data_IF_284547221234
#
_entry.id   IF_284547221234
#
_cell.length_a   1.000
_cell.length_b   1.000
_cell.length_c   1.000
_cell.angle_alpha   90.00
_cell.angle_beta   90.00
_cell.angle_gamma   90.00
#
_symmetry.space_group_name_H-M   'P 1'
#
loop_
_entity.id
_entity.type
_entity.pdbx_description
1 polymer ?
2 non-polymer ?
3 water ?
#
# COMPACT_ATOMS: atom_id res chain seq x y z
N UNK A 11 2.14 16.28 -29.64
CA UNK A 11 0.78 16.11 -30.25
C UNK A 11 -0.06 17.31 -29.88
N UNK A 12 -0.69 17.93 -30.91
CA UNK A 12 -1.73 18.96 -30.73
C UNK A 12 -3.05 18.43 -30.16
N UNK A 13 -3.21 17.13 -30.04
CA UNK A 13 -4.42 16.54 -29.44
C UNK A 13 -4.42 16.53 -27.91
N UNK A 14 -3.27 16.76 -27.30
CA UNK A 14 -3.11 16.62 -25.86
C UNK A 14 -3.50 17.92 -25.15
N UNK A 15 -4.40 17.82 -24.15
CA UNK A 15 -4.78 18.99 -23.38
C UNK A 15 -3.72 19.32 -22.37
N UNK A 16 -3.28 20.57 -22.39
CA UNK A 16 -2.37 21.15 -21.43
C UNK A 16 -3.27 21.58 -20.26
N UNK A 17 -3.19 20.84 -19.16
CA UNK A 17 -3.98 21.11 -18.03
C UNK A 17 -3.33 22.13 -17.14
N UNK A 18 -4.19 22.86 -16.40
CA UNK A 18 -3.75 23.63 -15.21
C UNK A 18 -4.61 23.27 -14.02
N UNK A 19 -4.18 23.66 -12.83
CA UNK A 19 -5.01 23.45 -11.63
C UNK A 19 -6.42 24.04 -11.83
N UNK A 20 -6.48 25.20 -12.46
CA UNK A 20 -7.77 25.84 -12.76
C UNK A 20 -8.62 25.17 -13.82
N UNK A 21 -7.98 24.65 -14.89
CA UNK A 21 -8.73 24.00 -15.97
C UNK A 21 -9.15 22.55 -15.66
N UNK A 22 -8.67 21.99 -14.53
CA UNK A 22 -8.83 20.57 -14.26
C UNK A 22 -10.29 20.13 -14.21
N UNK A 23 -11.11 20.85 -13.45
CA UNK A 23 -12.51 20.56 -13.32
C UNK A 23 -13.21 20.49 -14.68
N UNK A 24 -13.05 21.54 -15.46
CA UNK A 24 -13.65 21.57 -16.81
C UNK A 24 -13.08 20.53 -17.77
N UNK A 25 -11.76 20.43 -17.80
CA UNK A 25 -11.12 19.62 -18.84
C UNK A 25 -11.18 18.13 -18.54
N UNK A 26 -11.14 17.78 -17.25
CA UNK A 26 -11.19 16.40 -16.85
C UNK A 26 -12.51 16.00 -16.23
N UNK A 27 -12.90 16.66 -15.17
CA UNK A 27 -13.99 16.12 -14.38
C UNK A 27 -15.34 16.25 -15.08
N UNK A 28 -15.50 17.26 -15.92
CA UNK A 28 -16.77 17.41 -16.66
C UNK A 28 -16.69 16.85 -18.06
N UNK A 29 -15.54 16.28 -18.42
CA UNK A 29 -15.44 15.74 -19.76
C UNK A 29 -16.35 14.51 -19.91
N UNK A 30 -16.83 14.32 -21.12
CA UNK A 30 -17.53 13.09 -21.46
C UNK A 30 -16.47 12.26 -22.15
N UNK A 31 -16.48 10.98 -21.88
CA UNK A 31 -15.49 10.14 -22.46
C UNK A 31 -14.26 10.04 -21.59
N UNK A 32 -13.47 9.02 -21.87
CA UNK A 32 -12.34 8.66 -21.05
C UNK A 32 -11.23 9.68 -21.28
N UNK A 33 -10.59 10.07 -20.17
CA UNK A 33 -9.50 11.03 -20.18
C UNK A 33 -8.32 10.41 -19.46
N UNK A 34 -7.15 10.36 -20.10
CA UNK A 34 -5.91 9.87 -19.49
C UNK A 34 -5.06 11.07 -19.09
N UNK A 35 -4.90 11.27 -17.79
CA UNK A 35 -4.14 12.41 -17.26
C UNK A 35 -2.77 11.96 -16.85
N UNK A 36 -1.76 12.61 -17.41
CA UNK A 36 -0.34 12.36 -17.11
C UNK A 36 0.16 13.46 -16.19
N UNK A 37 0.51 13.07 -14.95
CA UNK A 37 1.14 13.92 -14.00
C UNK A 37 2.64 13.81 -14.25
N UNK A 38 3.31 14.93 -14.48
CA UNK A 38 4.73 14.96 -14.88
C UNK A 38 5.42 16.25 -14.48
N UNK A 39 6.72 16.30 -14.76
CA UNK A 39 7.51 17.49 -14.56
C UNK A 39 8.82 17.35 -15.30
N UNK A 40 9.53 18.47 -15.39
CA UNK A 40 10.77 18.57 -16.19
C UNK A 40 11.91 17.71 -15.59
N UNK A 41 11.97 17.57 -14.26
CA UNK A 41 13.04 16.80 -13.60
C UNK A 41 12.51 15.43 -13.27
N UNK A 42 12.59 14.54 -14.26
CA UNK A 42 11.96 13.23 -14.21
C UNK A 42 12.37 12.41 -15.41
N UNK A 43 13.17 11.37 -15.19
CA UNK A 43 13.65 10.51 -16.24
C UNK A 43 12.51 9.80 -16.96
N UNK A 44 11.69 9.02 -16.20
CA UNK A 44 10.63 8.24 -16.85
C UNK A 44 9.62 9.12 -17.51
N UNK A 45 9.41 10.39 -17.03
CA UNK A 45 8.54 11.34 -17.81
C UNK A 45 8.91 11.54 -19.25
N UNK A 46 10.20 11.68 -19.49
CA UNK A 46 10.77 11.88 -20.76
C UNK A 46 10.66 10.60 -21.62
N UNK A 47 10.85 9.43 -21.03
CA UNK A 47 10.67 8.11 -21.71
C UNK A 47 9.25 8.00 -22.29
N UNK A 48 8.24 8.29 -21.45
CA UNK A 48 6.84 8.09 -21.86
C UNK A 48 6.20 9.21 -22.64
N UNK A 49 6.78 10.40 -22.66
CA UNK A 49 6.24 11.52 -23.42
C UNK A 49 5.98 11.24 -24.91
N UNK A 50 6.93 10.60 -25.64
CA UNK A 50 6.61 10.26 -27.04
C UNK A 50 5.53 9.20 -27.23
N UNK A 51 5.48 8.26 -26.31
CA UNK A 51 4.47 7.27 -26.30
C UNK A 51 3.09 7.91 -26.15
N UNK A 52 2.95 8.88 -25.24
CA UNK A 52 1.66 9.54 -25.02
C UNK A 52 1.23 10.30 -26.24
N UNK A 53 2.18 10.87 -26.99
CA UNK A 53 1.86 11.51 -28.23
C UNK A 53 1.25 10.53 -29.23
N UNK A 54 1.85 9.37 -29.35
CA UNK A 54 1.36 8.37 -30.33
C UNK A 54 -0.03 7.87 -29.89
N UNK A 55 -0.21 7.64 -28.60
CA UNK A 55 -1.50 7.25 -28.06
C UNK A 55 -2.54 8.30 -28.30
N UNK A 56 -2.20 9.57 -28.16
CA UNK A 56 -3.22 10.60 -28.38
C UNK A 56 -3.72 10.55 -29.83
N UNK A 57 -2.81 10.37 -30.77
CA UNK A 57 -3.22 10.10 -32.15
C UNK A 57 -4.01 8.81 -32.34
N UNK A 58 -3.50 7.71 -31.84
CA UNK A 58 -4.02 6.42 -32.16
C UNK A 58 -5.33 6.10 -31.44
N UNK A 59 -5.57 6.74 -30.30
CA UNK A 59 -6.83 6.60 -29.56
C UNK A 59 -7.81 7.76 -29.68
N UNK A 60 -7.52 8.71 -30.53
CA UNK A 60 -8.48 9.80 -30.78
C UNK A 60 -9.88 9.27 -31.19
N UNK A 61 -10.92 9.74 -30.50
CA UNK A 61 -12.29 9.31 -30.70
C UNK A 61 -12.71 8.41 -29.56
N UNK A 62 -11.76 7.77 -28.91
CA UNK A 62 -12.07 6.94 -27.75
C UNK A 62 -11.46 7.40 -26.42
N UNK A 63 -10.45 8.26 -26.50
CA UNK A 63 -9.69 8.72 -25.34
C UNK A 63 -9.17 10.10 -25.65
N UNK A 64 -9.16 10.99 -24.65
CA UNK A 64 -8.41 12.24 -24.71
C UNK A 64 -7.22 12.11 -23.75
N UNK A 65 -6.04 12.59 -24.20
CA UNK A 65 -4.83 12.61 -23.39
C UNK A 65 -4.63 14.04 -22.89
N UNK A 66 -4.35 14.16 -21.60
CA UNK A 66 -4.14 15.42 -20.91
C UNK A 66 -2.88 15.36 -20.07
N UNK A 67 -2.15 16.47 -20.01
CA UNK A 67 -1.00 16.56 -19.13
C UNK A 67 -1.09 17.68 -18.12
N UNK A 68 -0.65 17.37 -16.92
CA UNK A 68 -0.54 18.32 -15.83
C UNK A 68 0.89 18.34 -15.32
N UNK A 69 1.57 19.47 -15.47
CA UNK A 69 2.89 19.66 -14.94
C UNK A 69 2.77 20.00 -13.50
N UNK A 70 3.28 19.15 -12.62
CA UNK A 70 3.06 19.33 -11.18
C UNK A 70 3.92 20.41 -10.54
N UNK A 71 5.03 20.79 -11.15
CA UNK A 71 5.77 21.95 -10.66
C UNK A 71 5.00 23.25 -10.82
N UNK A 72 4.28 23.41 -11.94
CA UNK A 72 3.45 24.59 -12.21
C UNK A 72 2.03 24.53 -11.64
N UNK A 73 1.55 23.35 -11.30
CA UNK A 73 0.19 23.14 -10.84
C UNK A 73 0.30 22.18 -9.63
N UNK A 74 0.68 22.69 -8.46
CA UNK A 74 0.83 21.81 -7.29
C UNK A 74 -0.46 21.46 -6.59
N UNK A 75 -1.59 21.96 -7.05
CA UNK A 75 -2.83 21.74 -6.27
C UNK A 75 -3.58 20.45 -6.58
N UNK A 76 -3.48 19.91 -7.81
CA UNK A 76 -4.29 18.76 -8.18
C UNK A 76 -3.80 17.41 -7.64
N UNK A 77 -2.52 17.14 -7.79
CA UNK A 77 -2.04 15.79 -7.46
C UNK A 77 -2.49 15.36 -6.08
N UNK A 78 -2.33 16.23 -5.04
CA UNK A 78 -2.82 15.88 -3.70
C UNK A 78 -4.29 15.51 -3.59
N UNK A 79 -5.12 16.07 -4.44
CA UNK A 79 -6.53 15.74 -4.44
C UNK A 79 -6.80 14.29 -4.85
N UNK A 80 -5.82 13.63 -5.50
CA UNK A 80 -5.97 12.24 -5.96
C UNK A 80 -5.02 11.28 -5.28
N UNK A 81 -4.40 11.75 -4.22
CA UNK A 81 -3.44 10.95 -3.49
C UNK A 81 -2.14 10.69 -4.26
N UNK A 82 -1.84 11.49 -5.28
CA UNK A 82 -0.68 11.23 -6.14
C UNK A 82 0.65 11.59 -5.48
N UNK A 83 1.43 10.56 -5.13
CA UNK A 83 2.66 10.71 -4.41
C UNK A 83 3.90 10.99 -5.25
N UNK A 84 3.84 10.78 -6.56
CA UNK A 84 5.03 11.00 -7.39
C UNK A 84 4.70 10.94 -8.86
N UNK A 85 5.75 10.95 -9.67
CA UNK A 85 5.62 11.06 -11.11
C UNK A 85 6.67 10.14 -11.81
N UNK A 86 6.41 9.68 -13.03
CA UNK A 86 5.12 9.88 -13.76
C UNK A 86 3.98 9.04 -13.15
N UNK A 87 2.76 9.59 -13.12
CA UNK A 87 1.55 8.79 -12.78
C UNK A 87 0.51 9.10 -13.85
N UNK A 88 -0.11 8.05 -14.38
CA UNK A 88 -1.23 8.13 -15.27
C UNK A 88 -2.54 7.80 -14.49
N UNK A 89 -3.53 8.66 -14.63
CA UNK A 89 -4.85 8.42 -14.03
C UNK A 89 -5.81 8.39 -15.19
N UNK A 90 -6.60 7.34 -15.28
CA UNK A 90 -7.64 7.22 -16.29
C UNK A 90 -8.94 7.63 -15.63
N UNK A 91 -9.53 8.70 -16.14
CA UNK A 91 -10.84 9.15 -15.68
C UNK A 91 -11.93 8.72 -16.67
N UNK A 92 -13.11 8.43 -16.11
CA UNK A 92 -14.34 8.20 -16.87
C UNK A 92 -15.48 8.88 -16.13
N UNK A 93 -16.15 9.85 -16.79
CA UNK A 93 -17.29 10.58 -16.17
C UNK A 93 -16.96 11.26 -14.86
N UNK A 94 -15.77 11.82 -14.78
CA UNK A 94 -15.36 12.56 -13.59
C UNK A 94 -14.84 11.71 -12.44
N UNK A 95 -14.76 10.41 -12.64
CA UNK A 95 -14.34 9.44 -11.61
C UNK A 95 -13.02 8.70 -12.08
N UNK A 96 -12.05 8.53 -11.20
CA UNK A 96 -10.84 7.71 -11.48
C UNK A 96 -11.30 6.27 -11.71
N UNK A 97 -11.05 5.74 -12.89
CA UNK A 97 -11.31 4.32 -13.16
C UNK A 97 -10.07 3.43 -12.93
N UNK A 98 -8.86 3.98 -13.15
CA UNK A 98 -7.63 3.16 -13.07
C UNK A 98 -6.38 4.05 -12.99
N UNK A 99 -5.28 3.46 -12.53
CA UNK A 99 -4.08 4.19 -12.27
C UNK A 99 -2.90 3.33 -12.68
N UNK A 100 -1.92 3.99 -13.27
CA UNK A 100 -0.67 3.39 -13.63
C UNK A 100 0.49 4.32 -13.37
N UNK A 101 1.41 3.84 -12.56
CA UNK A 101 2.53 4.61 -12.06
C UNK A 101 3.85 4.19 -12.71
N UNK A 102 4.69 5.19 -12.98
CA UNK A 102 6.09 5.01 -13.47
C UNK A 102 6.23 4.78 -14.94
N UNK A 103 7.43 4.36 -15.36
CA UNK A 103 7.70 4.14 -16.79
C UNK A 103 6.87 2.99 -17.36
N UNK A 104 6.58 3.03 -18.66
CA UNK A 104 5.93 1.91 -19.33
C UNK A 104 6.18 1.90 -20.80
N UNK A 105 6.05 0.75 -21.43
CA UNK A 105 6.27 0.64 -22.88
C UNK A 105 4.98 1.05 -23.57
N UNK A 106 5.07 1.27 -24.87
CA UNK A 106 3.85 1.57 -25.63
C UNK A 106 2.88 0.42 -25.54
N UNK A 107 3.38 -0.81 -25.71
CA UNK A 107 2.56 -2.00 -25.61
C UNK A 107 1.85 -2.10 -24.27
N UNK A 108 2.60 -1.90 -23.20
CA UNK A 108 2.03 -1.87 -21.86
C UNK A 108 0.94 -0.81 -21.62
N UNK A 109 1.13 0.38 -22.16
CA UNK A 109 0.11 1.43 -22.09
C UNK A 109 -1.12 0.99 -22.85
N UNK A 110 -0.91 0.44 -24.04
CA UNK A 110 -2.11 -0.04 -24.80
C UNK A 110 -2.91 -1.09 -24.05
N UNK A 111 -2.21 -2.00 -23.41
CA UNK A 111 -2.86 -3.05 -22.62
C UNK A 111 -3.69 -2.51 -21.44
N UNK A 112 -3.09 -1.56 -20.73
CA UNK A 112 -3.78 -0.84 -19.66
C UNK A 112 -5.04 -0.16 -20.20
N UNK A 113 -4.89 0.57 -21.27
CA UNK A 113 -6.03 1.32 -21.82
C UNK A 113 -7.13 0.39 -22.30
N UNK A 114 -6.72 -0.63 -23.04
CA UNK A 114 -7.67 -1.56 -23.63
C UNK A 114 -8.47 -2.30 -22.57
N UNK A 115 -7.79 -2.77 -21.52
CA UNK A 115 -8.47 -3.44 -20.39
C UNK A 115 -9.40 -2.51 -19.61
N UNK A 116 -9.02 -1.25 -19.43
CA UNK A 116 -9.87 -0.35 -18.70
C UNK A 116 -10.90 0.37 -19.55
N UNK A 117 -10.79 0.30 -20.87
CA UNK A 117 -11.77 0.97 -21.70
C UNK A 117 -12.90 0.01 -21.95
N UNK A 118 -12.59 -1.28 -22.15
CA UNK A 118 -13.57 -2.36 -22.12
C UNK A 118 -14.34 -2.26 -20.80
N UNK A 119 -13.60 -2.22 -19.69
CA UNK A 119 -14.17 -1.96 -18.36
C UNK A 119 -13.27 -2.50 -17.25
N UNK A 121 -16.41 -4.85 -15.81
CA UNK A 121 -16.21 -4.89 -14.36
C UNK A 121 -15.58 -6.23 -13.93
N UNK A 122 -14.31 -6.20 -13.49
CA UNK A 122 -13.56 -7.41 -13.10
C UNK A 122 -12.90 -7.29 -11.71
N UNK A 123 -12.98 -8.37 -10.92
CA UNK A 123 -12.57 -8.39 -9.50
C UNK A 123 -13.74 -8.31 -8.53
N UNK A 124 -13.48 -8.59 -7.25
CA UNK A 124 -14.47 -8.49 -6.15
C UNK A 124 -14.31 -7.17 -5.38
N UNK A 125 -15.40 -6.48 -5.09
CA UNK A 125 -15.33 -5.12 -4.54
C UNK A 125 -15.55 -5.15 -3.04
N UNK A 126 -14.64 -4.58 -2.29
CA UNK A 126 -14.79 -4.48 -0.87
C UNK A 126 -15.00 -3.06 -0.42
N UNK A 127 -15.90 -2.88 0.54
CA UNK A 127 -16.26 -1.61 1.08
C UNK A 127 -15.62 -1.51 2.45
N UNK A 128 -14.92 -0.41 2.69
CA UNK A 128 -14.27 -0.10 3.97
C UNK A 128 -14.92 1.20 4.43
N UNK A 129 -15.57 1.15 5.59
CA UNK A 129 -16.18 2.32 6.20
C UNK A 129 -15.58 2.72 7.54
N UNK A 130 -15.77 4.00 7.83
CA UNK A 130 -15.31 4.66 9.05
C UNK A 130 -13.82 4.89 9.07
N UNK A 131 -13.21 5.07 7.90
CA UNK A 131 -11.84 5.62 7.83
C UNK A 131 -11.66 7.02 8.39
N UNK A 132 -10.51 7.25 9.00
CA UNK A 132 -10.15 8.57 9.48
C UNK A 132 -9.90 9.50 8.33
N UNK A 133 -9.95 10.81 8.63
CA UNK A 133 -9.73 11.83 7.59
C UNK A 133 -8.31 11.81 6.97
N UNK A 134 -7.34 11.23 7.64
CA UNK A 134 -5.99 11.08 7.01
C UNK A 134 -5.78 9.76 6.28
N UNK A 135 -6.84 8.94 6.11
CA UNK A 135 -6.63 7.62 5.47
C UNK A 135 -6.26 7.84 3.99
N UNK A 136 -5.38 6.99 3.44
CA UNK A 136 -4.94 7.16 2.06
C UNK A 136 -4.84 5.82 1.38
N UNK A 137 -4.51 5.84 0.09
CA UNK A 137 -4.41 4.63 -0.72
C UNK A 137 -3.42 3.67 -0.14
N UNK A 138 -2.33 4.23 0.41
CA UNK A 138 -1.26 3.49 1.10
C UNK A 138 -1.76 2.60 2.22
N UNK A 139 -2.67 3.13 3.00
CA UNK A 139 -3.27 2.39 4.07
C UNK A 139 -4.04 1.22 3.54
N UNK A 140 -4.80 1.41 2.47
CA UNK A 140 -5.62 0.32 1.95
C UNK A 140 -4.74 -0.76 1.29
N UNK A 141 -3.73 -0.34 0.52
CA UNK A 141 -2.83 -1.29 -0.06
C UNK A 141 -2.20 -2.19 1.01
N UNK A 142 -1.74 -1.57 2.10
CA UNK A 142 -1.06 -2.26 3.19
C UNK A 142 -1.99 -3.23 3.97
N UNK A 143 -3.25 -2.86 4.12
CA UNK A 143 -4.24 -3.77 4.77
C UNK A 143 -4.56 -4.99 3.93
N UNK A 144 -4.89 -4.74 2.65
CA UNK A 144 -5.46 -5.78 1.77
C UNK A 144 -4.44 -6.59 0.96
N UNK A 145 -3.33 -5.97 0.60
CA UNK A 145 -2.32 -6.62 -0.23
C UNK A 145 -1.76 -7.92 0.37
N UNK A 146 -1.58 -7.95 1.70
CA UNK A 146 -1.14 -9.22 2.24
C UNK A 146 -2.04 -10.39 2.03
N UNK A 147 -3.33 -10.15 1.68
CA UNK A 147 -4.27 -11.22 1.55
C UNK A 147 -4.34 -11.82 0.16
N UNK A 148 -3.76 -11.16 -0.83
CA UNK A 148 -3.83 -11.62 -2.20
C UNK A 148 -3.71 -10.44 -3.17
N UNK A 149 -3.90 -10.71 -4.43
CA UNK A 149 -3.75 -9.66 -5.44
C UNK A 149 -4.86 -8.60 -5.38
N UNK A 150 -4.46 -7.35 -5.26
CA UNK A 150 -5.46 -6.28 -5.38
C UNK A 150 -5.17 -5.50 -6.66
N UNK A 151 -6.22 -5.21 -7.41
CA UNK A 151 -6.04 -4.52 -8.66
C UNK A 151 -6.32 -3.05 -8.61
N UNK A 152 -7.03 -2.60 -7.58
CA UNK A 152 -7.47 -1.22 -7.54
C UNK A 152 -7.88 -0.90 -6.11
N UNK A 153 -7.57 0.33 -5.74
CA UNK A 153 -7.92 0.92 -4.46
C UNK A 153 -8.49 2.32 -4.75
N UNK A 154 -9.55 2.68 -4.01
CA UNK A 154 -10.14 3.99 -4.18
C UNK A 154 -10.50 4.54 -2.79
N UNK A 155 -9.89 5.65 -2.46
CA UNK A 155 -10.24 6.41 -1.26
C UNK A 155 -11.15 7.52 -1.72
N UNK A 156 -12.31 7.67 -1.08
CA UNK A 156 -13.27 8.76 -1.43
C UNK A 156 -12.90 9.97 -0.58
N UNK A 157 -12.62 11.08 -1.24
CA UNK A 157 -12.17 12.30 -0.62
C UNK A 157 -13.22 13.36 -0.75
N UNK A 158 -13.30 14.26 0.23
CA UNK A 158 -14.28 15.35 0.12
C UNK A 158 -13.76 16.37 -0.92
N UNK A 159 -14.64 16.83 -1.81
CA UNK A 159 -14.30 17.83 -2.84
C UNK A 159 -13.63 19.08 -2.23
N UNK A 160 -14.26 19.60 -1.17
CA UNK A 160 -13.83 20.83 -0.50
C UNK A 160 -12.52 20.66 0.32
N UNK A 161 -12.47 19.66 1.20
CA UNK A 161 -11.30 19.44 2.08
C UNK A 161 -10.07 18.75 1.48
N UNK A 162 -10.21 17.84 0.52
CA UNK A 162 -9.10 16.85 0.15
C UNK A 162 -8.86 15.69 1.14
N UNK A 163 -9.63 15.66 2.22
CA UNK A 163 -9.45 14.63 3.23
C UNK A 163 -10.35 13.44 2.82
N UNK A 164 -10.00 12.26 3.34
CA UNK A 164 -10.87 11.10 3.24
C UNK A 164 -12.21 11.43 3.87
N UNK A 165 -13.26 11.10 3.17
CA UNK A 165 -14.62 11.33 3.52
C UNK A 165 -15.15 10.24 4.45
N UNK A 166 -14.31 9.24 4.73
CA UNK A 166 -14.65 8.20 5.68
C UNK A 166 -14.86 6.83 5.09
N UNK A 167 -14.58 6.63 3.79
CA UNK A 167 -14.76 5.38 3.16
C UNK A 167 -13.94 5.26 1.92
N UNK A 168 -13.77 4.00 1.54
CA UNK A 168 -13.05 3.62 0.30
C UNK A 168 -13.42 2.22 -0.13
N UNK A 169 -12.75 1.78 -1.17
CA UNK A 169 -13.03 0.51 -1.82
C UNK A 169 -11.75 -0.13 -2.22
N UNK A 170 -11.75 -1.45 -2.23
CA UNK A 170 -10.61 -2.19 -2.72
C UNK A 170 -11.18 -3.25 -3.68
N UNK A 171 -10.43 -3.52 -4.75
CA UNK A 171 -10.79 -4.56 -5.69
C UNK A 171 -9.81 -5.70 -5.68
N UNK A 172 -10.32 -6.87 -5.33
CA UNK A 172 -9.51 -8.11 -5.19
C UNK A 172 -9.85 -9.16 -6.27
N UNK A 173 -8.82 -9.66 -6.95
CA UNK A 173 -9.00 -10.65 -8.02
C UNK A 173 -9.78 -11.91 -7.59
N UNK A 174 -9.34 -12.62 -6.54
CA UNK A 174 -9.90 -13.91 -6.19
C UNK A 174 -10.84 -13.85 -4.99
N UNK A 175 -12.02 -14.45 -5.13
CA UNK A 175 -13.06 -14.38 -4.09
C UNK A 175 -12.65 -14.81 -2.68
N UNK A 176 -11.79 -15.83 -2.63
CA UNK A 176 -11.40 -16.46 -1.37
C UNK A 176 -10.48 -15.54 -0.55
N UNK A 177 -9.57 -14.88 -1.25
CA UNK A 177 -8.68 -13.93 -0.68
C UNK A 177 -9.49 -12.71 -0.15
N UNK A 178 -10.41 -12.15 -0.95
CA UNK A 178 -11.33 -11.12 -0.51
C UNK A 178 -12.13 -11.48 0.74
N UNK A 179 -12.69 -12.68 0.79
CA UNK A 179 -13.42 -13.06 2.00
C UNK A 179 -12.49 -13.25 3.24
N UNK A 180 -11.26 -13.73 3.03
CA UNK A 180 -10.26 -13.81 4.10
C UNK A 180 -9.88 -12.39 4.59
N UNK A 181 -9.65 -11.46 3.68
CA UNK A 181 -9.38 -10.07 4.09
C UNK A 181 -10.58 -9.50 4.88
N UNK A 182 -11.77 -9.70 4.38
CA UNK A 182 -12.98 -9.22 5.08
C UNK A 182 -13.11 -9.80 6.49
N UNK A 183 -12.93 -11.11 6.61
CA UNK A 183 -13.04 -11.81 7.94
C UNK A 183 -11.98 -11.34 8.89
N UNK A 184 -10.81 -10.99 8.36
CA UNK A 184 -9.73 -10.54 9.19
C UNK A 184 -9.73 -9.09 9.52
N UNK A 185 -10.11 -8.20 8.57
CA UNK A 185 -9.96 -6.74 8.79
C UNK A 185 -11.18 -6.07 9.36
N UNK A 186 -12.35 -6.66 9.21
CA UNK A 186 -13.55 -6.10 9.94
C UNK A 186 -13.28 -5.93 11.41
N UNK A 187 -13.56 -4.75 11.97
CA UNK A 187 -13.24 -4.45 13.36
C UNK A 187 -11.82 -3.94 13.60
N UNK A 188 -10.96 -3.98 12.60
CA UNK A 188 -9.56 -3.48 12.78
C UNK A 188 -9.63 -2.08 13.21
N UNK A 189 -8.83 -1.71 14.18
CA UNK A 189 -8.81 -0.35 14.62
C UNK A 189 -7.58 0.36 14.03
N UNK A 190 -7.85 1.30 13.13
CA UNK A 190 -6.86 2.04 12.33
C UNK A 190 -6.82 3.41 12.95
N UNK A 191 -5.75 3.70 13.67
CA UNK A 191 -5.68 4.95 14.47
C UNK A 191 -6.72 4.88 15.57
N UNK A 192 -7.69 5.78 15.52
CA UNK A 192 -8.73 5.88 16.51
C UNK A 192 -10.08 5.47 16.02
N UNK A 193 -10.12 4.80 14.87
CA UNK A 193 -11.38 4.44 14.26
C UNK A 193 -11.46 2.95 14.13
N UNK A 194 -12.55 2.33 14.56
CA UNK A 194 -12.82 0.95 14.25
C UNK A 194 -13.41 0.90 12.84
N UNK A 195 -12.89 0.00 12.01
CA UNK A 195 -13.34 -0.13 10.66
C UNK A 195 -14.39 -1.17 10.44
N UNK A 196 -15.28 -0.88 9.50
CA UNK A 196 -16.21 -1.86 8.90
C UNK A 196 -15.65 -2.29 7.57
N UNK A 197 -15.59 -3.59 7.31
CA UNK A 197 -15.08 -4.10 6.06
C UNK A 197 -16.05 -5.20 5.60
N UNK A 198 -16.56 -5.08 4.37
CA UNK A 198 -17.61 -5.92 3.75
C UNK A 198 -17.52 -6.00 2.26
N UNK A 199 -18.02 -7.09 1.67
CA UNK A 199 -18.33 -7.07 0.25
C UNK A 199 -19.33 -5.94 -0.01
N UNK A 200 -19.03 -5.13 -1.00
CA UNK A 200 -19.97 -4.14 -1.54
C UNK A 200 -21.13 -4.90 -2.17
N UNK A 201 -22.36 -4.66 -1.73
CA UNK A 201 -23.50 -5.54 -2.09
C UNK A 201 -23.53 -6.08 -3.54
N UNK B 11 -2.04 -16.23 30.50
CA UNK B 11 -1.12 -17.39 30.48
C UNK B 11 0.28 -16.95 30.85
N UNK B 12 0.87 -17.58 31.87
CA UNK B 12 2.24 -17.26 32.35
C UNK B 12 3.32 -17.33 31.28
N UNK B 13 3.11 -18.16 30.24
CA UNK B 13 4.00 -18.25 29.06
C UNK B 13 4.22 -16.92 28.28
N UNK B 14 3.25 -16.00 28.37
CA UNK B 14 3.34 -14.65 27.74
C UNK B 14 4.41 -13.82 28.43
N UNK B 15 5.11 -13.01 27.66
CA UNK B 15 5.90 -11.88 28.17
C UNK B 15 5.04 -10.60 28.06
N UNK B 16 5.19 -9.71 29.02
CA UNK B 16 4.42 -8.49 29.08
C UNK B 16 5.36 -7.35 28.72
N UNK B 17 5.33 -6.91 27.46
CA UNK B 17 6.28 -5.89 26.99
C UNK B 17 5.90 -4.51 27.47
N UNK B 18 6.92 -3.69 27.59
CA UNK B 18 6.81 -2.28 27.85
C UNK B 18 7.67 -1.61 26.79
N UNK B 19 7.50 -0.31 26.52
CA UNK B 19 8.41 0.35 25.65
C UNK B 19 9.82 -0.02 26.16
N UNK B 20 10.05 0.36 27.42
CA UNK B 20 11.38 0.38 27.98
C UNK B 20 12.03 -1.02 28.01
N UNK B 21 11.26 -2.12 27.94
CA UNK B 21 11.87 -3.48 27.91
C UNK B 21 11.94 -4.15 26.53
N UNK B 22 11.51 -3.39 25.50
CA UNK B 22 11.38 -3.88 24.11
C UNK B 22 12.69 -4.38 23.55
N UNK B 23 13.69 -3.51 23.65
CA UNK B 23 15.10 -3.82 23.33
C UNK B 23 15.58 -5.14 23.88
N UNK B 24 15.34 -5.32 25.19
CA UNK B 24 15.81 -6.46 25.97
C UNK B 24 15.01 -7.70 25.65
N UNK B 25 13.69 -7.55 25.72
CA UNK B 25 12.78 -8.68 25.51
C UNK B 25 12.67 -9.18 24.07
N UNK B 26 12.84 -8.27 23.12
CA UNK B 26 12.51 -8.56 21.72
C UNK B 26 13.78 -8.46 20.86
N UNK B 27 14.37 -7.28 20.85
CA UNK B 27 15.50 -6.98 19.96
C UNK B 27 16.77 -7.76 20.34
N UNK B 28 17.10 -7.76 21.64
CA UNK B 28 18.29 -8.42 22.20
C UNK B 28 18.09 -9.90 22.53
N UNK B 29 16.86 -10.39 22.48
CA UNK B 29 16.56 -11.77 22.77
C UNK B 29 16.67 -12.51 21.49
N UNK B 30 16.75 -13.84 21.58
CA UNK B 30 16.93 -14.67 20.39
C UNK B 30 16.15 -15.96 20.51
N UNK B 32 13.27 -16.33 18.05
CA UNK B 32 11.99 -16.05 17.38
C UNK B 32 10.94 -15.59 18.39
N UNK B 33 10.58 -14.30 18.35
CA UNK B 33 9.41 -13.82 19.11
C UNK B 33 8.26 -13.13 18.29
N UNK B 34 7.04 -13.44 18.75
CA UNK B 34 5.79 -12.92 18.23
C UNK B 34 5.24 -11.86 19.17
N UNK B 35 5.25 -10.59 18.72
CA UNK B 35 4.75 -9.48 19.51
C UNK B 35 3.35 -9.11 19.03
N UNK B 36 2.41 -8.95 19.97
CA UNK B 36 0.99 -8.61 19.72
C UNK B 36 0.79 -7.20 20.23
N UNK B 37 0.47 -6.27 19.33
CA UNK B 37 0.11 -4.94 19.66
C UNK B 37 -1.42 -4.91 19.85
N UNK B 38 -1.90 -4.38 20.97
CA UNK B 38 -3.34 -4.42 21.29
C UNK B 38 -3.75 -3.29 22.16
N UNK B 39 -5.02 -3.28 22.53
CA UNK B 39 -5.53 -2.30 23.45
C UNK B 39 -6.94 -2.72 23.86
N UNK B 40 -7.48 -2.02 24.86
CA UNK B 40 -8.69 -2.41 25.57
C UNK B 40 -9.88 -2.16 24.66
N UNK B 41 -9.92 -0.99 24.03
CA UNK B 41 -10.92 -0.69 23.02
C UNK B 41 -10.55 -1.30 21.63
N UNK B 42 -10.91 -2.57 21.40
CA UNK B 42 -10.51 -3.29 20.20
C UNK B 42 -11.22 -4.63 20.21
N UNK B 43 -12.11 -4.84 19.25
CA UNK B 43 -12.88 -6.08 19.21
C UNK B 43 -12.06 -7.28 18.85
N UNK B 44 -11.38 -7.23 17.69
CA UNK B 44 -10.62 -8.40 17.25
C UNK B 44 -9.50 -8.78 18.26
N UNK B 45 -8.97 -7.81 19.02
CA UNK B 45 -7.98 -8.12 20.10
C UNK B 45 -8.51 -9.10 21.11
N UNK B 46 -9.77 -8.94 21.53
CA UNK B 46 -10.40 -9.92 22.43
C UNK B 46 -10.56 -11.26 21.76
N UNK B 47 -10.97 -11.27 20.48
CA UNK B 47 -11.19 -12.50 19.69
C UNK B 47 -9.89 -13.32 19.72
N UNK B 48 -8.75 -12.67 19.47
CA UNK B 48 -7.49 -13.42 19.32
C UNK B 48 -6.72 -13.67 20.59
N UNK B 49 -6.97 -12.92 21.67
CA UNK B 49 -6.17 -13.07 22.87
C UNK B 49 -6.14 -14.49 23.48
N UNK B 50 -7.25 -15.29 23.35
CA UNK B 50 -7.21 -16.71 23.75
C UNK B 50 -6.40 -17.61 22.84
N UNK B 51 -6.39 -17.34 21.52
CA UNK B 51 -5.54 -18.06 20.58
C UNK B 51 -4.03 -17.87 20.89
N UNK B 52 -3.65 -16.69 21.36
CA UNK B 52 -2.27 -16.40 21.75
C UNK B 52 -1.84 -17.35 22.87
N UNK B 53 -2.65 -17.42 23.92
CA UNK B 53 -2.31 -18.22 25.10
C UNK B 53 -2.17 -19.70 24.73
N UNK B 54 -3.10 -20.21 23.93
CA UNK B 54 -2.89 -21.55 23.33
C UNK B 54 -1.54 -21.68 22.56
N UNK B 55 -1.15 -20.66 21.79
CA UNK B 55 0.11 -20.69 21.01
C UNK B 55 1.35 -20.59 21.90
N UNK B 56 1.27 -19.72 22.91
CA UNK B 56 2.35 -19.50 23.88
C UNK B 56 2.78 -20.74 24.71
N UNK B 57 1.81 -21.49 25.23
CA UNK B 57 2.10 -22.76 25.90
C UNK B 57 2.44 -23.82 24.84
N UNK B 58 1.71 -23.82 23.72
CA UNK B 58 1.93 -24.79 22.63
C UNK B 58 3.25 -24.60 21.85
N UNK B 59 3.93 -23.47 22.00
CA UNK B 59 5.15 -23.23 21.24
C UNK B 59 6.40 -23.07 22.12
N UNK B 60 6.25 -23.27 23.44
CA UNK B 60 7.38 -23.22 24.41
C UNK B 60 8.64 -23.91 23.83
N UNK B 61 9.80 -23.29 24.00
CA UNK B 61 11.05 -23.81 23.42
C UNK B 61 11.36 -23.30 22.02
N UNK B 62 10.35 -23.32 21.14
CA UNK B 62 10.49 -22.95 19.72
C UNK B 62 10.12 -21.48 19.38
N UNK B 63 9.38 -20.81 20.26
CA UNK B 63 8.91 -19.43 20.06
C UNK B 63 8.35 -18.87 21.34
N UNK B 64 8.58 -17.58 21.55
CA UNK B 64 7.99 -16.84 22.65
C UNK B 64 6.95 -15.82 22.13
N UNK B 65 5.86 -15.69 22.89
CA UNK B 65 4.77 -14.75 22.65
C UNK B 65 4.90 -13.65 23.68
N UNK B 66 4.69 -12.43 23.23
CA UNK B 66 4.74 -11.24 24.08
C UNK B 66 3.67 -10.29 23.58
N UNK B 67 3.31 -9.31 24.42
CA UNK B 67 2.20 -8.38 24.16
C UNK B 67 2.66 -7.05 24.55
N UNK B 68 2.11 -6.06 23.87
CA UNK B 68 2.47 -4.70 24.07
C UNK B 68 1.23 -3.96 23.87
N UNK B 69 0.75 -3.38 24.96
CA UNK B 69 -0.45 -2.59 24.94
C UNK B 69 -0.09 -1.28 24.41
N UNK B 70 -0.75 -0.79 23.36
CA UNK B 70 -0.36 0.48 22.73
C UNK B 70 -0.76 1.72 23.44
N UNK B 71 -1.69 1.61 24.39
CA UNK B 71 -2.08 2.75 25.24
C UNK B 71 -1.04 3.02 26.34
N UNK B 72 -0.74 1.95 27.09
CA UNK B 72 0.34 1.91 28.11
C UNK B 72 1.69 2.26 27.46
N UNK B 73 2.02 1.54 26.42
CA UNK B 73 3.27 1.74 25.74
C UNK B 73 3.07 2.37 24.36
N UNK B 74 2.80 3.69 24.27
CA UNK B 74 2.62 4.25 22.92
C UNK B 74 3.91 4.54 22.13
N UNK B 75 5.10 4.22 22.67
CA UNK B 75 6.34 4.51 21.90
C UNK B 75 6.56 3.58 20.70
N UNK B 76 6.35 2.28 20.93
CA UNK B 76 6.86 1.24 20.07
C UNK B 76 6.24 1.20 18.66
N UNK B 77 4.92 1.28 18.53
CA UNK B 77 4.20 1.09 17.24
C UNK B 77 4.77 1.89 16.11
N UNK B 78 4.74 3.25 16.17
CA UNK B 78 5.24 3.98 14.98
C UNK B 78 6.73 3.80 14.59
N UNK B 79 7.50 3.08 15.40
CA UNK B 79 8.87 2.75 15.07
C UNK B 79 8.95 1.50 14.23
N UNK B 80 7.81 0.77 14.11
CA UNK B 80 7.68 -0.30 13.22
C UNK B 80 6.57 -0.03 12.18
N UNK B 81 6.17 1.23 12.08
CA UNK B 81 5.14 1.70 11.16
C UNK B 81 3.76 1.02 11.39
N UNK B 82 3.46 0.66 12.63
CA UNK B 82 2.22 -0.03 12.93
C UNK B 82 1.11 0.98 13.03
N UNK B 83 0.15 0.90 12.12
CA UNK B 83 -0.93 1.91 12.14
C UNK B 83 -2.23 1.44 12.83
N UNK B 84 -2.32 0.18 13.20
CA UNK B 84 -3.57 -0.27 13.77
C UNK B 84 -3.40 -1.51 14.53
N UNK B 85 -4.51 -1.88 15.20
CA UNK B 85 -4.54 -3.08 16.01
C UNK B 85 -5.79 -3.93 15.70
N UNK B 86 -5.69 -5.22 15.84
CA UNK B 86 -4.51 -5.89 16.30
C UNK B 86 -3.49 -6.07 15.19
N UNK B 87 -2.22 -6.09 15.58
CA UNK B 87 -1.12 -6.38 14.65
C UNK B 87 -0.18 -7.37 15.34
N UNK B 88 0.14 -8.44 14.66
CA UNK B 88 1.22 -9.34 15.13
C UNK B 88 2.50 -9.10 14.32
N UNK B 89 3.63 -8.97 15.02
CA UNK B 89 4.97 -8.87 14.37
C UNK B 89 5.88 -10.01 14.83
N UNK B 90 6.38 -10.83 13.89
CA UNK B 90 7.31 -11.91 14.20
C UNK B 90 8.74 -11.39 14.00
N UNK B 91 9.47 -11.24 15.11
CA UNK B 91 10.91 -10.91 15.11
C UNK B 91 11.73 -12.19 15.13
N UNK B 92 12.85 -12.23 14.38
CA UNK B 92 13.86 -13.30 14.52
C UNK B 92 15.19 -12.58 14.73
N UNK B 93 15.87 -12.84 15.86
CA UNK B 93 17.15 -12.19 16.17
C UNK B 93 17.06 -10.69 15.92
N UNK B 94 16.06 -10.06 16.54
CA UNK B 94 15.99 -8.61 16.60
C UNK B 94 15.48 -7.88 15.39
N UNK B 95 15.16 -8.60 14.30
CA UNK B 95 14.56 -7.99 13.12
C UNK B 95 13.15 -8.54 12.77
N UNK B 96 12.34 -7.72 12.10
CA UNK B 96 11.01 -8.16 11.71
C UNK B 96 11.13 -9.19 10.59
N UNK B 97 10.68 -10.43 10.80
CA UNK B 97 10.60 -11.43 9.71
C UNK B 97 9.29 -11.38 8.93
N UNK B 98 8.20 -11.12 9.64
CA UNK B 98 6.87 -11.28 9.09
C UNK B 98 5.81 -10.49 9.92
N UNK B 99 4.69 -10.16 9.28
CA UNK B 99 3.60 -9.45 9.99
C UNK B 99 2.25 -9.95 9.59
N UNK B 100 1.35 -9.97 10.56
CA UNK B 100 -0.03 -10.41 10.30
C UNK B 100 -0.94 -9.47 11.04
N UNK B 101 -1.84 -8.83 10.30
CA UNK B 101 -2.68 -7.79 10.81
C UNK B 101 -4.07 -8.37 10.91
N UNK B 102 -4.79 -7.96 11.94
CA UNK B 102 -6.20 -8.27 12.06
C UNK B 102 -6.50 -9.57 12.77
N UNK B 103 -7.79 -9.93 12.76
CA UNK B 103 -8.28 -11.15 13.40
C UNK B 103 -7.80 -12.39 12.67
N UNK B 104 -7.67 -13.50 13.38
CA UNK B 104 -7.33 -14.74 12.65
C UNK B 104 -7.66 -15.95 13.49
N UNK B 105 -7.95 -17.06 12.84
CA UNK B 105 -8.10 -18.35 13.57
C UNK B 105 -6.78 -18.90 14.14
N UNK B 106 -6.88 -19.83 15.08
CA UNK B 106 -5.73 -20.61 15.53
C UNK B 106 -5.05 -21.31 14.37
N UNK B 107 -5.87 -21.92 13.52
CA UNK B 107 -5.38 -22.56 12.31
C UNK B 107 -4.45 -21.64 11.54
N UNK B 108 -4.94 -20.43 11.28
CA UNK B 108 -4.23 -19.40 10.51
C UNK B 108 -2.91 -18.88 11.13
N UNK B 109 -2.93 -18.71 12.45
CA UNK B 109 -1.74 -18.31 13.16
C UNK B 109 -0.74 -19.49 13.14
N UNK B 110 -1.21 -20.73 13.29
CA UNK B 110 -0.34 -21.89 13.10
C UNK B 110 0.33 -21.83 11.74
N UNK B 111 -0.46 -21.72 10.68
CA UNK B 111 0.10 -21.63 9.31
C UNK B 111 1.21 -20.62 9.24
N UNK B 112 0.93 -19.45 9.81
CA UNK B 112 1.81 -18.28 9.76
C UNK B 112 3.11 -18.50 10.47
N UNK B 113 3.03 -19.00 11.70
CA UNK B 113 4.24 -19.30 12.46
C UNK B 113 5.06 -20.47 11.83
N UNK B 114 4.38 -21.55 11.43
CA UNK B 114 5.05 -22.72 10.83
C UNK B 114 5.92 -22.31 9.63
N UNK B 115 5.29 -21.61 8.69
CA UNK B 115 5.95 -21.22 7.44
C UNK B 115 7.03 -20.13 7.58
N UNK B 116 6.98 -19.32 8.65
CA UNK B 116 7.92 -18.21 8.83
C UNK B 116 9.05 -18.58 9.76
N UNK B 117 9.00 -19.77 10.34
CA UNK B 117 10.13 -20.27 11.17
C UNK B 117 11.12 -21.10 10.31
N UNK B 118 10.62 -21.82 9.29
CA UNK B 118 11.48 -22.44 8.27
N UNK B 122 9.45 -15.38 1.59
CA UNK B 122 10.39 -15.54 0.48
C UNK B 122 9.73 -15.36 -0.91
N UNK B 123 10.57 -15.25 -1.92
CA UNK B 123 10.14 -14.72 -3.21
C UNK B 123 11.27 -13.92 -3.85
N UNK B 124 10.94 -13.03 -4.76
CA UNK B 124 11.92 -12.18 -5.36
C UNK B 124 12.06 -10.90 -4.58
N UNK B 125 13.29 -10.57 -4.23
CA UNK B 125 13.58 -9.47 -3.34
C UNK B 125 14.00 -8.28 -4.17
N UNK B 126 13.35 -7.15 -3.87
CA UNK B 126 13.53 -5.90 -4.60
C UNK B 126 14.06 -4.91 -3.59
N UNK B 127 15.12 -4.21 -3.97
CA UNK B 127 15.77 -3.14 -3.18
C UNK B 127 15.29 -1.82 -3.77
N UNK B 128 14.84 -0.93 -2.88
CA UNK B 128 14.49 0.43 -3.21
C UNK B 128 15.39 1.39 -2.45
N UNK B 129 16.09 2.25 -3.21
CA UNK B 129 17.06 3.17 -2.65
C UNK B 129 16.66 4.64 -2.94
N UNK B 130 17.05 5.53 -2.02
CA UNK B 130 16.84 6.96 -2.03
C UNK B 130 15.47 7.37 -1.58
N UNK B 131 14.81 6.56 -0.72
CA UNK B 131 13.58 6.95 -0.07
C UNK B 131 13.80 8.12 0.82
N UNK B 132 12.83 9.05 0.87
CA UNK B 132 12.88 10.08 1.89
C UNK B 132 12.65 9.59 3.35
N UNK B 133 12.96 10.47 4.32
CA UNK B 133 12.89 10.15 5.74
C UNK B 133 11.49 9.84 6.26
N UNK B 134 10.46 10.31 5.59
CA UNK B 134 9.08 9.97 5.95
C UNK B 134 8.49 8.75 5.25
N UNK B 135 9.25 8.08 4.40
CA UNK B 135 8.77 6.89 3.66
C UNK B 135 8.33 5.84 4.66
N UNK B 136 7.23 5.14 4.35
CA UNK B 136 6.81 4.04 5.21
C UNK B 136 6.36 2.87 4.39
N UNK B 137 5.84 1.84 5.05
CA UNK B 137 5.44 0.59 4.40
C UNK B 137 4.32 0.80 3.43
N UNK B 138 3.48 1.80 3.71
CA UNK B 138 2.30 2.20 2.86
C UNK B 138 2.69 2.68 1.47
N UNK B 139 3.71 3.50 1.46
CA UNK B 139 4.35 3.95 0.20
C UNK B 139 4.75 2.74 -0.65
N UNK B 140 5.46 1.81 -0.04
CA UNK B 140 5.97 0.63 -0.75
C UNK B 140 4.85 -0.27 -1.21
N UNK B 141 3.86 -0.50 -0.34
CA UNK B 141 2.70 -1.28 -0.76
C UNK B 141 1.97 -0.66 -1.95
N UNK B 142 1.87 0.64 -1.90
CA UNK B 142 1.18 1.37 -2.94
C UNK B 142 1.94 1.42 -4.27
N UNK B 143 3.25 1.51 -4.24
CA UNK B 143 4.06 1.38 -5.46
C UNK B 143 4.04 -0.01 -6.08
N UNK B 144 4.26 -1.04 -5.25
CA UNK B 144 4.45 -2.44 -5.72
C UNK B 144 3.19 -3.31 -5.90
N UNK B 145 2.24 -3.15 -4.99
CA UNK B 145 0.93 -3.85 -5.04
C UNK B 145 0.24 -3.89 -6.39
N UNK B 146 0.21 -2.77 -7.13
CA UNK B 146 -0.39 -2.78 -8.44
C UNK B 146 0.26 -3.74 -9.43
N UNK B 147 1.54 -4.13 -9.22
CA UNK B 147 2.26 -4.97 -10.18
C UNK B 147 2.03 -6.47 -9.99
N UNK B 148 1.47 -6.86 -8.85
CA UNK B 148 1.04 -8.18 -8.60
C UNK B 148 1.37 -8.57 -7.17
N UNK B 149 1.49 -9.85 -6.92
CA UNK B 149 1.54 -10.35 -5.53
C UNK B 149 2.77 -9.96 -4.72
N UNK B 150 2.57 -9.23 -3.63
CA UNK B 150 3.59 -8.80 -2.68
C UNK B 150 3.36 -9.58 -1.40
N UNK B 151 4.42 -10.10 -0.88
CA UNK B 151 4.42 -11.00 0.27
C UNK B 151 4.98 -10.33 1.55
N UNK B 152 5.79 -9.28 1.40
CA UNK B 152 6.48 -8.64 2.54
C UNK B 152 7.01 -7.28 2.08
N UNK B 153 6.91 -6.26 2.90
CA UNK B 153 7.64 -5.06 2.70
C UNK B 153 8.37 -4.67 3.97
N UNK B 154 9.54 -4.05 3.80
CA UNK B 154 10.37 -3.66 4.94
C UNK B 154 11.00 -2.29 4.64
N UNK B 155 10.68 -1.34 5.49
CA UNK B 155 11.27 -0.08 5.51
C UNK B 155 12.36 -0.09 6.58
N UNK B 156 13.58 0.31 6.19
CA UNK B 156 14.70 0.30 7.10
C UNK B 156 14.70 1.65 7.81
N UNK B 157 14.55 1.64 9.12
CA UNK B 157 14.57 2.89 9.91
C UNK B 157 15.80 3.08 10.73
N UNK B 158 16.14 4.33 11.00
CA UNK B 158 17.28 4.61 11.84
C UNK B 158 16.95 4.31 13.29
N UNK B 159 17.87 3.65 13.97
CA UNK B 159 17.67 3.31 15.38
C UNK B 159 17.34 4.55 16.24
N UNK B 160 17.97 5.69 15.92
CA UNK B 160 17.94 6.88 16.78
C UNK B 160 16.80 7.85 16.48
N UNK B 161 16.61 8.14 15.20
CA UNK B 161 15.61 9.07 14.73
C UNK B 161 14.27 8.38 14.47
N UNK B 162 14.28 7.06 14.22
CA UNK B 162 13.13 6.32 13.63
C UNK B 162 12.65 6.83 12.29
N UNK B 163 13.57 7.53 11.63
CA UNK B 163 13.30 8.04 10.31
C UNK B 163 13.75 6.92 9.36
N UNK B 164 13.17 6.87 8.19
CA UNK B 164 13.61 5.95 7.19
C UNK B 164 15.04 6.34 6.89
N UNK B 165 15.88 5.32 6.91
CA UNK B 165 17.26 5.44 6.57
C UNK B 165 17.58 5.73 5.07
N UNK B 166 16.59 5.69 4.18
CA UNK B 166 16.87 5.92 2.77
C UNK B 166 16.57 4.72 1.87
N UNK B 167 16.14 3.59 2.44
CA UNK B 167 15.98 2.34 1.67
C UNK B 167 15.02 1.36 2.32
N UNK B 168 14.53 0.44 1.48
CA UNK B 168 13.64 -0.61 1.86
C UNK B 168 13.69 -1.74 0.87
N UNK B 169 12.88 -2.72 1.19
CA UNK B 169 12.78 -3.94 0.42
C UNK B 169 11.34 -4.32 0.22
N UNK B 170 11.09 -4.94 -0.91
CA UNK B 170 9.81 -5.59 -1.16
C UNK B 170 10.06 -6.99 -1.68
N UNK B 171 9.25 -7.96 -1.22
CA UNK B 171 9.26 -9.31 -1.79
C UNK B 171 8.00 -9.62 -2.59
N UNK B 172 8.22 -10.08 -3.80
CA UNK B 172 7.18 -10.38 -4.75
C UNK B 172 7.33 -11.86 -5.22
N UNK B 173 6.20 -12.55 -5.31
CA UNK B 173 6.13 -13.97 -5.60
C UNK B 173 6.56 -14.37 -7.02
N UNK B 174 6.16 -13.58 -8.03
CA UNK B 174 6.27 -13.89 -9.44
C UNK B 174 7.35 -13.00 -10.13
N UNK B 175 8.37 -13.65 -10.68
CA UNK B 175 9.46 -12.96 -11.36
C UNK B 175 9.00 -11.90 -12.32
N UNK B 176 8.06 -12.24 -13.21
CA UNK B 176 7.69 -11.28 -14.28
C UNK B 176 7.02 -10.02 -13.69
N UNK B 177 6.27 -10.16 -12.63
CA UNK B 177 5.69 -9.05 -11.91
C UNK B 177 6.75 -8.16 -11.19
N UNK B 178 7.66 -8.77 -10.48
CA UNK B 178 8.80 -8.14 -9.91
C UNK B 178 9.56 -7.35 -10.95
N UNK B 179 9.88 -7.98 -12.07
CA UNK B 179 10.64 -7.35 -13.18
C UNK B 179 9.90 -6.13 -13.81
N UNK B 180 8.59 -6.24 -13.95
CA UNK B 180 7.80 -5.16 -14.50
C UNK B 180 7.77 -4.01 -13.49
N UNK B 181 7.64 -4.32 -12.20
CA UNK B 181 7.76 -3.30 -11.14
C UNK B 181 9.12 -2.59 -11.14
N UNK B 182 10.21 -3.34 -11.27
CA UNK B 182 11.53 -2.75 -11.40
C UNK B 182 11.67 -1.85 -12.62
N UNK B 183 11.18 -2.30 -13.76
CA UNK B 183 11.32 -1.57 -15.00
C UNK B 183 10.51 -0.30 -14.97
N UNK B 184 9.35 -0.34 -14.32
CA UNK B 184 8.47 0.79 -14.19
C UNK B 184 8.87 1.82 -13.08
N UNK B 185 9.31 1.32 -11.94
CA UNK B 185 9.53 2.18 -10.75
C UNK B 185 10.98 2.70 -10.58
N UNK B 186 11.94 2.08 -11.22
CA UNK B 186 13.28 2.71 -11.24
C UNK B 186 13.23 4.12 -11.88
N UNK B 187 13.71 5.13 -11.17
CA UNK B 187 13.67 6.49 -11.65
C UNK B 187 12.36 7.21 -11.33
N UNK B 188 11.39 6.51 -10.73
CA UNK B 188 10.17 7.19 -10.23
C UNK B 188 10.58 8.21 -9.21
N UNK B 189 9.97 9.38 -9.31
CA UNK B 189 10.26 10.48 -8.42
C UNK B 189 9.13 10.55 -7.40
N UNK B 190 9.47 10.11 -6.18
CA UNK B 190 8.55 10.08 -5.05
C UNK B 190 8.87 11.34 -4.24
N UNK B 191 7.93 12.27 -4.17
CA UNK B 191 8.20 13.62 -3.60
C UNK B 191 9.37 14.30 -4.32
N UNK B 192 10.39 14.69 -3.56
CA UNK B 192 11.59 15.34 -4.10
C UNK B 192 12.75 14.36 -4.31
N UNK B 193 12.49 13.05 -4.24
CA UNK B 193 13.56 12.06 -4.38
C UNK B 193 13.30 11.13 -5.57
N UNK B 194 14.27 11.03 -6.47
CA UNK B 194 14.29 9.97 -7.48
C UNK B 194 14.75 8.63 -6.87
N UNK B 195 13.98 7.58 -7.06
CA UNK B 195 14.26 6.27 -6.50
C UNK B 195 15.11 5.41 -7.41
N UNK B 196 15.95 4.56 -6.83
CA UNK B 196 16.56 3.41 -7.53
C UNK B 196 15.76 2.19 -7.08
N UNK B 197 15.40 1.34 -8.05
CA UNK B 197 14.82 0.06 -7.82
C UNK B 197 15.43 -1.00 -8.66
N UNK B 198 15.79 -2.10 -8.01
CA UNK B 198 16.59 -3.17 -8.59
C UNK B 198 16.28 -4.45 -7.90
N UNK B 199 16.50 -5.57 -8.57
CA UNK B 199 16.56 -6.85 -7.84
C UNK B 199 17.69 -6.83 -6.84
N UNK B 200 17.48 -7.42 -5.68
CA UNK B 200 18.55 -7.44 -4.66
C UNK B 200 19.63 -8.46 -5.05
N UNK B 201 20.90 -8.01 -5.03
CA UNK B 201 22.05 -8.88 -5.35
C UNK B 201 23.03 -8.98 -4.17
#
# INVERSE_FOLDING_TARGET
MKHHHHHHPMSDKIIHLTDDSFDTDVLKADGAILVDFWAEWCGPCKMIAPILDEIADEYQGKLTVAKLNIDQNPGTAPKYGIRGIPTLLLFKNGEVAATKVGALSKGQLKEFLDANLAGSAMGWCIFIYNLGQDADEGILWQMFGPFGAVTNVKVIRDFNTNKCKGFGFVTMTNYEEAAMAIASLNGYRLGDKILQVSFKTNKSHK
MKHHHHHHPMSDKIIHLTDDSFDTDVLKADGAILVDFWAEWCGPCKMIAPILDEIADEYQGKLTVAKLNIDQNPGTAPKYGIRGIPTLLLFKNGEVAATKVGALSKGQLKEFLDANLAGSAMGWCIFIYNLGQDADEGILWQMFGPFGAVTNVKVIRDFNTNKCKGFGFVTMTNYEEAAMAIASLNGYRLGDKILQVSFKTNKSHK
#
